data_IF_708361234826
#
_entry.id   IF_708361234826
#
_cell.length_a   1.000
_cell.length_b   1.000
_cell.length_c   1.000
_cell.angle_alpha   90.00
_cell.angle_beta   90.00
_cell.angle_gamma   90.00
#
_symmetry.space_group_name_H-M   'P 1'
#
loop_
_entity.id
_entity.type
_entity.pdbx_description
1 polymer ?
#
# COMPACT_ATOMS: atom_id res chain seq x y z
N UNK A 1 -13.69 -1.71 5.72
CA UNK A 1 -12.86 -2.85 4.67
C UNK A 1 -12.14 -2.73 4.15
N UNK A 2 -10.82 -2.59 4.26
CA UNK A 2 -9.29 -1.96 3.73
C UNK A 2 -9.50 -2.94 2.30
N UNK A 3 -9.35 -2.11 1.31
CA UNK A 3 -8.90 -2.75 -0.29
C UNK A 3 -8.09 -2.19 -0.56
N UNK A 4 -6.80 -2.94 -1.55
CA UNK A 4 -5.74 -2.42 -2.36
C UNK A 4 -5.87 -2.67 -3.73
N UNK A 5 -5.95 -1.58 -4.45
CA UNK A 5 -5.61 -2.25 -5.92
C UNK A 5 -4.15 -1.86 -6.89
N UNK A 6 -3.56 -2.92 -6.73
CA UNK A 6 -2.26 -2.62 -7.91
C UNK A 6 -2.57 -2.05 -8.99
N UNK A 7 -2.04 -1.19 -9.67
CA UNK A 7 -1.90 -0.45 -11.48
C UNK A 7 -0.38 -1.82 -11.77
N UNK A 8 -0.92 -2.44 -12.42
CA UNK A 8 0.35 -2.98 -13.41
C UNK A 8 0.26 -2.49 -15.27
N UNK A 9 1.54 -2.64 -15.73
CA UNK A 9 1.60 -1.96 -16.70
C UNK A 9 1.20 -3.57 -18.00
N UNK A 10 1.46 -3.34 -19.21
CA UNK A 10 1.23 -4.47 -19.71
C UNK A 10 2.25 -5.48 -19.91
N UNK A 11 3.54 -5.17 -19.58
CA UNK A 11 4.36 -5.93 -19.35
C UNK A 11 4.97 -6.78 -18.10
N UNK A 12 4.09 -6.28 -17.03
CA UNK A 12 3.62 -6.57 -15.80
C UNK A 12 4.41 -6.26 -14.63
N UNK A 13 5.01 -4.74 -15.23
CA UNK A 13 5.77 -3.73 -14.10
C UNK A 13 4.49 -3.47 -13.53
N UNK A 14 4.91 -2.73 -11.83
CA UNK A 14 3.39 -2.22 -11.13
C UNK A 14 3.79 -0.12 -11.42
N UNK A 15 2.52 0.27 -12.11
CA UNK A 15 2.49 1.45 -11.82
C UNK A 15 2.42 2.52 -11.06
N UNK A 16 1.55 1.58 -9.91
CA UNK A 16 1.70 2.38 -8.22
C UNK A 16 0.44 1.50 -8.24
N UNK A 17 -0.58 2.23 -6.69
CA UNK A 17 -1.55 1.40 -5.99
C UNK A 17 -2.57 2.19 -5.48
N UNK A 18 -3.14 1.93 -5.51
CA UNK A 18 -4.33 2.87 -4.63
C UNK A 18 -5.05 1.52 -3.08
N UNK A 19 -4.98 2.44 -2.38
CA UNK A 19 -5.64 1.80 -0.84
C UNK A 19 -6.56 2.39 -0.41
N UNK A 20 -7.79 1.61 -0.07
CA UNK A 20 -8.96 2.71 0.50
C UNK A 20 -9.30 1.95 1.70
N UNK A 21 -9.89 2.96 2.67
CA UNK A 21 -10.38 2.56 3.63
C UNK A 21 -11.76 3.00 3.59
N UNK A 22 -13.22 2.21 4.21
CA UNK A 22 -14.44 2.38 4.80
C UNK A 22 -14.31 3.75 5.72
N UNK A 23 -14.11 4.51 5.65
CA UNK A 23 -13.68 5.54 6.76
C UNK A 23 -15.42 5.49 7.75
N UNK A 24 -15.50 4.93 9.23
CA UNK A 24 -16.22 5.27 9.85
C UNK A 24 -17.08 3.43 10.53
N UNK A 25 -17.11 3.08 9.48
CA UNK A 25 -16.80 1.34 9.72
C UNK A 25 -16.20 0.82 10.69
N UNK A 26 -16.16 0.67 11.88
CA UNK A 26 -15.30 -0.19 12.47
C UNK A 26 -15.64 -1.28 13.18
N UNK A 27 -15.73 -2.32 12.50
CA UNK A 27 -16.50 -3.79 13.46
C UNK A 27 -15.29 -3.92 14.06
N UNK A 28 -15.47 -4.27 15.25
CA UNK A 28 -14.74 -4.82 16.33
C UNK A 28 -13.64 -5.68 15.72
N UNK A 29 -11.87 -5.43 15.57
CA UNK A 29 -11.03 -6.24 14.82
C UNK A 29 -10.30 -5.70 13.60
N UNK A 30 -11.74 -4.93 12.77
CA UNK A 30 -11.11 -3.96 11.53
C UNK A 30 -10.61 -2.84 11.71
N UNK A 31 -10.25 -2.19 12.97
CA UNK A 31 -9.79 -1.13 13.00
C UNK A 31 -7.78 -1.48 13.09
N UNK A 32 -7.79 -3.10 13.66
CA UNK A 32 -6.38 -3.41 13.85
C UNK A 32 -5.69 -3.82 12.30
N UNK A 33 -6.66 -4.19 11.40
CA UNK A 33 -6.55 -4.17 10.12
C UNK A 33 -5.99 -3.36 9.48
N UNK A 34 -6.75 -1.71 9.14
CA UNK A 34 -7.22 -0.64 8.87
C UNK A 34 -6.04 -0.50 9.37
N UNK A 35 -4.77 0.21 10.61
CA UNK A 35 -4.38 0.02 10.94
C UNK A 35 -2.70 -0.48 10.86
N UNK A 36 -3.08 -2.14 9.98
CA UNK A 36 -1.73 -3.03 9.96
C UNK A 36 -1.14 -2.51 8.40
N UNK A 37 -2.19 -2.35 7.92
CA UNK A 37 -2.45 -1.86 6.44
C UNK A 37 -1.38 -0.01 6.10
N UNK A 38 -2.57 0.70 7.14
CA UNK A 38 -2.16 1.90 7.11
C UNK A 38 -0.28 2.07 7.70
N UNK A 39 0.22 1.05 8.10
CA UNK A 39 1.36 1.15 9.05
C UNK A 39 2.04 0.85 7.64
N UNK A 40 2.08 -0.54 6.95
CA UNK A 40 2.90 -0.65 6.12
C UNK A 40 2.98 0.09 4.81
N UNK A 41 1.61 0.91 4.59
CA UNK A 41 1.63 1.41 3.15
C UNK A 41 2.34 2.70 3.48
N UNK A 42 2.55 3.23 4.60
CA UNK A 42 3.45 4.38 5.22
C UNK A 42 4.53 4.07 5.00
N UNK A 43 5.13 3.10 5.76
CA UNK A 43 6.54 2.27 5.58
C UNK A 43 6.96 2.26 3.97
N UNK A 44 6.49 1.73 3.27
CA UNK A 44 6.72 2.19 2.23
C UNK A 44 6.98 3.08 1.48
N UNK A 45 6.40 3.90 1.77
CA UNK A 45 6.44 4.95 1.29
C UNK A 45 7.64 6.20 1.82
N UNK A 46 7.75 5.61 2.66
CA UNK A 46 8.85 6.64 3.66
C UNK A 46 10.24 5.78 2.86
N UNK A 47 10.08 4.36 2.95
CA UNK A 47 11.31 3.60 2.76
C UNK A 47 11.72 3.85 1.32
N UNK A 48 10.66 4.11 0.12
CA UNK A 48 11.08 4.56 -1.30
C UNK A 48 11.32 6.28 -1.29
N UNK A 49 11.06 6.75 -0.35
CA UNK A 49 11.84 8.27 -0.33
C UNK A 49 13.15 8.55 0.54
N UNK A 50 12.74 7.83 1.45
CA UNK A 50 14.73 7.66 1.71
C UNK A 50 15.67 6.62 1.43
N UNK A 51 15.12 5.41 1.12
CA UNK A 51 16.25 4.87 0.94
C UNK A 51 16.47 4.35 -1.00
N UNK A 52 15.87 5.06 -1.45
CA UNK A 52 15.96 4.91 -3.15
C UNK A 52 15.70 6.67 -3.69
N UNK A 53 16.26 6.27 -4.61
CA UNK A 53 15.76 7.94 -5.74
C UNK A 53 15.11 7.44 -6.33
N UNK A 54 14.29 6.70 -6.07
CA UNK A 54 13.27 6.57 -7.09
C UNK A 54 11.60 7.77 -6.89
N UNK A 55 11.38 8.05 -8.04
CA UNK A 55 10.02 8.80 -8.22
C UNK A 55 8.85 8.61 -7.98
N UNK A 56 7.94 9.15 -7.37
CA UNK A 56 6.67 8.55 -7.19
C UNK A 56 5.81 9.90 -7.04
N UNK A 57 4.38 10.07 -7.16
CA UNK A 57 3.11 10.83 -6.68
C UNK A 57 2.08 10.09 -5.56
N UNK A 58 2.08 10.81 -4.88
CA UNK A 58 1.16 10.11 -3.28
C UNK A 58 0.25 11.52 -3.48
N UNK A 59 -1.29 11.04 -3.55
CA UNK A 59 -2.32 11.69 -3.12
C UNK A 59 -2.95 10.78 -2.15
N UNK A 60 -3.16 11.72 -1.25
CA UNK A 60 -3.94 11.47 0.10
C UNK A 60 -5.50 11.79 0.09
N UNK A 61 -6.53 11.48 0.24
CA UNK A 61 -8.08 12.02 0.58
C UNK A 61 -7.85 11.34 1.94
N UNK A 62 -7.92 12.18 3.23
CA UNK A 62 -8.51 11.99 4.39
C UNK A 62 -10.01 11.73 4.40
N UNK A 63 -10.84 11.90 4.12
CA UNK A 63 -12.14 12.00 4.63
C UNK A 63 -12.20 10.59 3.81
N UNK A 64 -12.49 10.24 2.48
CA UNK A 64 -12.50 8.86 2.32
C UNK A 64 -11.57 7.83 2.50
N UNK A 65 -10.62 7.87 3.46
CA UNK A 65 -9.22 7.20 3.52
C UNK A 65 -8.42 6.74 2.82
N UNK A 66 -8.48 7.76 1.66
CA UNK A 66 -7.87 7.03 0.40
C UNK A 66 -6.41 7.24 0.25
N UNK A 67 -5.44 6.69 0.04
CA UNK A 67 -3.75 6.71 -0.69
C UNK A 67 -3.75 6.36 -1.54
N UNK A 68 -3.39 7.48 -2.82
CA UNK A 68 -3.04 7.07 -4.19
C UNK A 68 -1.25 6.84 -3.79
N UNK A 69 -0.72 5.70 -4.62
CA UNK A 69 0.76 6.23 -5.07
C UNK A 69 0.49 6.02 -6.51
N UNK A 70 1.16 6.41 -7.77
CA UNK A 70 2.00 6.21 -9.27
C UNK A 70 3.09 6.58 -8.38
N UNK A 71 4.06 5.56 -9.36
CA UNK A 71 5.70 5.54 -9.71
C UNK A 71 5.89 6.64 -10.96
N UNK A 72 6.08 7.57 -10.89
CA UNK A 72 6.28 7.96 -12.34
C UNK A 72 7.67 7.89 -13.46
N UNK A 73 8.65 6.45 -12.35
CA UNK A 73 9.02 6.26 -13.47
C UNK A 73 9.08 4.82 -13.16
N UNK A 74 9.88 3.76 -13.75
CA UNK A 74 9.97 2.25 -13.60
C UNK A 74 11.12 2.20 -12.07
N UNK A 75 10.27 1.59 -11.03
CA UNK A 75 10.87 0.98 -9.90
C UNK A 75 12.35 0.49 -10.46
N UNK A 76 13.32 0.85 -9.52
CA UNK A 76 14.86 0.74 -9.34
C UNK A 76 14.76 -0.75 -8.40
N UNK A 77 16.01 -1.74 -8.71
CA UNK A 77 16.12 -2.91 -8.04
C UNK A 77 15.29 -2.35 -6.25
N UNK A 78 15.82 -1.42 -5.89
CA UNK A 78 15.15 -1.29 -4.37
C UNK A 78 14.13 -1.24 -4.65
N UNK A 79 13.44 -0.20 -5.17
CA UNK A 79 11.85 0.19 -5.19
C UNK A 79 11.28 -1.16 -5.11
N UNK A 80 11.79 -1.88 -6.81
CA UNK A 80 11.11 -3.13 -6.76
C UNK A 80 10.85 -4.16 -5.18
N UNK A 81 11.66 -4.19 -4.40
CA UNK A 81 11.98 -4.91 -3.57
C UNK A 81 11.22 -4.45 -2.28
N UNK A 82 11.19 -3.23 -2.05
CA UNK A 82 10.27 -2.74 -1.07
C UNK A 82 8.97 -2.81 -1.87
N UNK A 83 8.39 -2.76 -2.17
CA UNK A 83 7.20 -3.04 -3.23
C UNK A 83 6.89 -4.79 -3.30
N UNK A 84 7.97 -5.51 -3.35
CA UNK A 84 7.26 -6.97 -2.91
C UNK A 84 7.42 -7.11 -1.03
N UNK A 85 7.92 -6.94 -0.66
CA UNK A 85 7.67 -6.35 1.10
C UNK A 85 6.59 -6.04 1.51
N UNK A 86 5.95 -4.73 0.51
CA UNK A 86 4.87 -4.55 0.62
C UNK A 86 3.58 -5.38 0.77
N UNK A 87 3.60 -5.72 -0.66
CA UNK A 87 2.58 -7.31 -0.72
C UNK A 87 2.77 -8.10 -0.29
N UNK A 88 4.12 -8.88 0.38
CA UNK A 88 3.82 -10.04 1.32
C UNK A 88 3.23 -9.61 2.52
N UNK A 89 3.72 -8.23 3.40
CA UNK A 89 3.27 -7.41 4.34
C UNK A 89 1.78 -7.99 4.42
N UNK A 90 1.19 -7.25 2.94
CA UNK A 90 -0.60 -7.51 3.29
C UNK A 90 -0.59 -8.23 2.72
N UNK A 91 -0.40 -9.28 2.61
CA UNK A 91 -0.93 -10.84 2.31
C UNK A 91 -0.67 -11.71 3.21
N UNK A 92 0.17 -11.74 4.11
CA UNK A 92 0.37 -12.04 5.44
C UNK A 92 -0.86 -11.20 6.70
N UNK A 93 -0.84 -10.16 5.93
CA UNK A 93 -1.93 -9.22 7.57
C UNK A 93 -3.25 -10.13 7.09
N UNK A 94 -3.69 -9.78 6.09
CA UNK A 94 -4.95 -10.80 4.97
C UNK A 94 -4.86 -12.09 5.74
N UNK A 95 -4.50 -13.04 5.44
CA UNK A 95 -4.23 -14.30 5.93
C UNK A 95 -4.29 -14.58 7.64
N UNK A 96 -3.52 -13.73 7.95
CA UNK A 96 -3.55 -13.45 9.74
C UNK A 96 -4.61 -13.38 10.17
N UNK A 97 -5.49 -11.93 9.51
CA UNK A 97 -6.26 -11.54 10.17
C UNK A 97 -7.62 -12.18 10.15
N UNK A 98 -7.29 -13.18 8.72
CA UNK A 98 -8.85 -13.91 8.59
C UNK A 98 -9.31 -14.47 9.41
N UNK A 99 -8.31 -15.12 10.14
CA UNK A 99 -8.47 -16.47 11.27
C UNK A 99 -8.94 -15.71 12.38
N UNK A 100 -8.72 -14.62 12.72
CA UNK A 100 -9.64 -13.69 13.78
C UNK A 100 -11.14 -14.04 13.75
#
# INVERSE_FOLDING_TARGET
MTKITFYQRVDGTFQGFHSQDHAGYSAEGQDIVCAAVSALVINFVNSLDELTDDHYQIDVNQEDAEIDVVFTEELSEEGSLLLRSLILGLTSVEEDMDSI
#
